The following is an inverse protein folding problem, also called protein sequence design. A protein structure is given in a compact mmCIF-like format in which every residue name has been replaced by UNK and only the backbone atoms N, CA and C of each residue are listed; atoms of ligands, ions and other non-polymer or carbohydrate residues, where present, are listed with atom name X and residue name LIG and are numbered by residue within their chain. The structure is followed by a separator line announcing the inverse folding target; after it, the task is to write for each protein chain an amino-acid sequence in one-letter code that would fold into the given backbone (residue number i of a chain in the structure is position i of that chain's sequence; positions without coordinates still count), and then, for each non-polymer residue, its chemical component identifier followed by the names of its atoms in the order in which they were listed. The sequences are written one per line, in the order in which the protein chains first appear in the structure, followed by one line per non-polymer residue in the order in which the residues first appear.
data_IF_133551669895
#
_entry.id   IF_133551669895
#
_cell.length_a   1.000
_cell.length_b   1.000
_cell.length_c   1.000
_cell.angle_alpha   90.00
_cell.angle_beta   90.00
_cell.angle_gamma   90.00
#
_symmetry.space_group_name_H-M   'P 1'
#
loop_
_entity.id
_entity.type
_entity.pdbx_description
1 polymer ?
#
# COMPACT_ATOMS: atom_id res chain seq x y z
N UNK A 1 5.55 17.77 4.12
CA UNK A 1 6.84 16.96 3.42
C UNK A 1 6.55 15.76 4.67
N UNK A 2 6.29 14.18 4.03
CA UNK A 2 6.78 13.23 4.69
C UNK A 2 7.84 13.03 5.18
N UNK A 3 8.36 12.05 6.49
CA UNK A 3 9.74 11.84 6.11
C UNK A 3 10.02 10.58 5.53
N UNK A 4 11.36 10.75 4.90
CA UNK A 4 11.77 9.18 4.55
C UNK A 4 11.89 8.21 5.43
N UNK A 5 11.39 6.55 5.06
CA UNK A 5 11.73 6.12 6.31
C UNK A 5 12.93 5.90 6.14
N UNK A 6 13.71 5.07 7.26
CA UNK A 6 14.83 4.49 7.50
C UNK A 6 15.06 3.42 6.45
N UNK A 7 16.34 3.50 5.88
CA UNK A 7 17.28 2.22 5.00
C UNK A 7 16.45 0.47 5.73
N UNK A 8 16.35 0.60 6.84
CA UNK A 8 16.39 -0.95 7.07
C UNK A 8 14.60 -1.21 6.90
N UNK A 9 13.45 0.02 6.92
CA UNK A 9 12.17 -0.16 6.78
C UNK A 9 12.13 0.23 5.18
N UNK A 10 12.93 0.82 4.49
CA UNK A 10 12.62 0.83 3.06
C UNK A 10 13.43 -0.61 2.52
N UNK A 11 14.24 -1.33 2.70
CA UNK A 11 14.83 -2.77 2.57
C UNK A 11 13.40 -3.66 2.78
N UNK A 12 13.11 -3.63 4.34
CA UNK A 12 11.80 -4.49 4.68
C UNK A 12 10.92 -4.48 3.61
N UNK A 13 10.39 -3.46 3.29
CA UNK A 13 9.40 -2.63 2.79
C UNK A 13 9.10 -3.43 1.23
N UNK A 14 10.76 -3.18 0.66
CA UNK A 14 11.08 -3.86 -0.51
C UNK A 14 10.77 -4.99 -0.39
N UNK A 15 11.37 -6.11 0.40
CA UNK A 15 10.87 -7.48 0.38
C UNK A 15 9.47 -7.66 1.14
N UNK A 16 8.68 -7.05 1.66
CA UNK A 16 7.33 -7.21 1.08
C UNK A 16 6.38 -7.05 0.60
N UNK A 17 6.75 -5.92 -0.80
CA UNK A 17 6.12 -5.79 -2.32
C UNK A 17 7.21 -6.79 -2.56
N UNK A 18 7.45 -7.56 -2.96
CA UNK A 18 8.33 -8.43 -3.51
C UNK A 18 7.84 -9.94 -3.11
N UNK A 19 7.69 -10.13 -1.76
CA UNK A 19 6.49 -11.33 -1.65
C UNK A 19 5.53 -11.09 -1.70
N UNK A 20 4.57 -10.29 -1.81
CA UNK A 20 3.17 -9.88 -2.64
C UNK A 20 3.28 -10.16 -3.69
N UNK A 21 3.82 -9.74 -4.16
CA UNK A 21 4.10 -10.07 -5.69
C UNK A 21 4.76 -11.37 -6.28
N UNK A 22 5.32 -12.03 -5.66
CA UNK A 22 5.54 -13.35 -5.89
C UNK A 22 4.56 -14.95 -5.13
N UNK A 23 3.54 -13.99 -4.87
CA UNK A 23 2.72 -15.29 -3.39
C UNK A 23 1.87 -15.46 -4.94
N UNK A 24 1.01 -14.60 -6.12
CA UNK A 24 0.67 -14.72 -7.09
C UNK A 24 0.81 -14.13 -8.41
N UNK A 25 1.06 -15.03 -9.29
CA UNK A 25 1.60 -14.37 -10.38
C UNK A 25 0.95 -12.68 -10.86
N UNK A 26 -0.24 -12.83 -10.77
CA UNK A 26 -1.36 -11.87 -11.01
C UNK A 26 -0.86 -10.41 -10.30
N UNK A 27 -0.75 -10.71 -9.14
CA UNK A 27 0.17 -9.25 -8.72
C UNK A 27 1.02 -8.46 -9.02
N UNK A 28 1.53 -8.86 -10.16
CA UNK A 28 2.74 -7.70 -11.06
C UNK A 28 2.02 -6.99 -11.83
N UNK A 29 1.89 -5.60 -11.77
CA UNK A 29 1.55 -4.72 -12.36
C UNK A 29 0.16 -4.83 -12.20
N UNK A 30 -0.97 -4.71 -13.05
CA UNK A 30 -2.10 -3.90 -12.75
C UNK A 30 -3.01 -5.29 -12.14
N UNK A 31 -3.80 -5.14 -11.44
CA UNK A 31 -4.93 -6.19 -11.00
C UNK A 31 -5.86 -6.21 -9.94
N UNK A 32 -7.04 -6.48 -9.82
CA UNK A 32 -7.76 -6.34 -8.53
C UNK A 32 -7.54 -7.16 -7.75
N UNK A 33 -7.93 -6.64 -6.31
CA UNK A 33 -7.89 -6.53 -4.81
C UNK A 33 -8.35 -6.29 -3.66
N UNK A 34 -9.22 -6.75 -2.80
CA UNK A 34 -9.98 -6.51 -2.09
C UNK A 34 -9.09 -5.70 -0.70
N UNK A 35 -9.41 -3.87 -0.89
CA UNK A 35 -8.62 -2.92 -0.42
C UNK A 35 -8.99 -2.56 0.78
N UNK A 36 -8.96 -2.57 1.99
CA UNK A 36 -9.40 -2.84 3.78
C UNK A 36 -8.96 -1.21 3.32
N UNK A 37 -9.48 0.09 4.51
CA UNK A 37 -8.93 0.86 5.12
C UNK A 37 -8.99 0.81 6.76
N UNK A 38 -8.08 1.13 7.62
CA UNK A 38 -8.46 0.81 8.75
C UNK A 38 -8.01 2.37 9.76
N UNK A 39 -8.63 2.33 10.50
CA UNK A 39 -8.71 4.12 11.37
C UNK A 39 -8.47 3.57 13.11
N UNK A 40 -8.00 3.61 13.31
CA UNK A 40 -8.56 3.39 15.01
C UNK A 40 -8.96 1.76 14.79
N UNK A 41 -7.99 1.36 15.07
CA UNK A 41 -8.60 -0.38 14.88
C UNK A 41 -10.32 -0.36 14.06
N UNK A 42 -10.99 -0.11 13.23
CA UNK A 42 -11.75 0.21 12.45
C UNK A 42 -11.54 0.14 10.77
N UNK A 43 -12.61 -0.65 10.54
CA UNK A 43 -12.59 -0.54 9.13
C UNK A 43 -13.15 0.42 8.18
N UNK A 44 -13.06 1.31 7.87
CA UNK A 44 -13.69 2.90 7.47
C UNK A 44 -13.87 3.19 6.00
N UNK A 45 -13.15 1.80 5.61
CA UNK A 45 -13.59 1.04 3.62
C UNK A 45 -13.33 0.15 3.57
N UNK A 46 -13.73 -0.70 2.37
CA UNK A 46 -13.47 -1.94 1.83
C UNK A 46 -14.43 -1.84 0.34
N UNK A 47 -13.66 -2.44 -0.38
CA UNK A 47 -13.92 -2.52 -2.21
C UNK A 47 -12.88 -3.04 -2.54
N UNK A 48 -13.57 -3.79 -3.96
CA UNK A 48 -12.44 -4.17 -4.70
C UNK A 48 -12.17 -3.40 -5.67
N UNK A 49 -10.67 -2.76 -5.67
CA UNK A 49 -10.23 -1.97 -6.54
C UNK A 49 -8.98 -2.43 -7.43
N UNK A 50 -9.07 -1.56 -8.59
CA UNK A 50 -7.66 -1.92 -9.41
C UNK A 50 -6.57 -1.28 -8.64
N UNK A 51 -5.41 -2.39 -8.31
CA UNK A 51 -4.07 -1.83 -7.98
C UNK A 51 -2.82 -1.99 -8.60
N UNK A 52 -1.73 -1.00 -8.79
CA UNK A 52 -0.96 -1.85 -9.28
C UNK A 52 0.33 -1.43 -8.26
N UNK A 53 1.09 -3.00 -8.66
CA UNK A 53 2.38 -2.77 -8.06
C UNK A 53 3.81 -3.60 -8.98
N UNK A 54 4.90 -2.24 -8.88
CA UNK A 54 5.52 -2.87 -9.13
C UNK A 54 7.00 -1.97 -8.17
N UNK A 55 8.27 -2.99 -8.70
CA UNK A 55 9.49 -3.10 -8.16
C UNK A 55 10.03 -2.16 -9.13
N UNK A 56 10.59 -0.59 -8.86
CA UNK A 56 11.54 0.35 -9.85
C UNK A 56 12.80 -0.47 -9.66
N UNK A 57 13.89 0.53 -10.31
CA UNK A 57 15.32 0.51 -9.55
C UNK A 57 15.73 0.93 -8.49
N UNK A 58 14.81 2.01 -8.09
CA UNK A 58 15.78 2.87 -6.99
C UNK A 58 14.75 2.59 -5.59
N UNK A 59 13.25 2.33 -6.11
CA UNK A 59 11.84 2.09 -5.02
C UNK A 59 10.94 0.99 -5.42
N UNK A 60 10.03 0.69 -4.74
CA UNK A 60 9.06 -0.04 -4.95
C UNK A 60 7.72 0.53 -4.45
N UNK A 61 6.71 0.41 -5.07
CA UNK A 61 5.44 1.25 -4.72
C UNK A 61 3.88 0.40 -5.08
N UNK A 62 2.93 0.80 -4.73
CA UNK A 62 1.43 0.41 -4.71
C UNK A 62 0.52 1.67 -5.37
N UNK A 63 0.13 1.82 -6.47
CA UNK A 63 -0.90 2.55 -6.62
C UNK A 63 -2.20 1.86 -6.28
N UNK A 64 -3.06 2.80 -5.91
CA UNK A 64 -4.89 2.32 -6.00
C UNK A 64 -5.40 2.99 -6.51
N UNK A 65 -6.30 2.84 -7.54
CA UNK A 65 -6.93 3.77 -8.36
C UNK A 65 -8.17 3.20 -7.09
N UNK A 66 -8.35 4.78 -6.55
CA UNK A 66 -9.46 5.70 -5.17
C UNK A 66 -10.70 6.04 -6.10
N UNK A 67 -11.88 5.32 -5.71
CA UNK A 67 -12.80 6.14 -6.42
C UNK A 67 -13.22 7.54 -6.06
N UNK A 68 -13.43 8.66 -7.20
CA UNK A 68 -13.30 9.97 -7.23
C UNK A 68 -13.76 10.32 -5.70
N UNK A 69 -14.39 9.76 -5.23
CA UNK A 69 -14.73 10.42 -3.36
C UNK A 69 -14.28 10.32 -2.27
N UNK A 70 -12.66 9.57 -2.70
CA UNK A 70 -12.08 8.80 -1.25
C UNK A 70 -10.85 9.71 -1.90
N UNK A 71 -10.13 9.82 -3.65
CA UNK A 71 -9.05 10.65 -4.54
C UNK A 71 -8.85 12.15 -3.00
N UNK A 72 -9.49 12.84 -2.60
CA UNK A 72 -9.66 13.91 -1.68
C UNK A 72 -8.88 13.44 -0.25
N UNK A 73 -8.97 12.30 0.19
CA UNK A 73 -8.57 11.92 1.47
C UNK A 73 -7.62 10.98 1.40
N UNK A 74 -7.23 9.85 0.40
CA UNK A 74 -6.35 8.65 0.39
C UNK A 74 -5.58 9.17 -0.62
N UNK A 75 -3.64 8.82 -0.63
CA UNK A 75 -3.49 8.74 -1.89
C UNK A 75 -3.28 7.94 -2.84
N UNK A 76 -2.87 8.11 -4.04
CA UNK A 76 -3.35 7.56 -5.09
C UNK A 76 -2.01 6.22 -5.33
N UNK A 77 -0.73 6.61 -4.65
CA UNK A 77 0.78 5.93 -4.95
C UNK A 77 1.25 6.33 -3.22
N UNK A 78 1.76 5.01 -3.34
CA UNK A 78 2.34 4.58 -1.81
C UNK A 78 3.83 4.25 -2.46
N UNK A 79 4.89 4.65 -2.13
CA UNK A 79 5.78 4.12 -1.71
C UNK A 79 7.12 3.67 -1.04
N UNK A 80 7.76 3.04 -0.81
CA UNK A 80 8.67 2.31 0.22
C UNK A 80 9.48 3.24 0.97
N UNK A 81 9.65 4.35 -0.03
CA UNK A 81 10.55 5.42 0.76
C UNK A 81 9.78 6.77 1.75
N UNK A 82 8.62 6.13 1.64
CA UNK A 82 7.43 7.34 2.35
C UNK A 82 7.08 6.41 3.50
N UNK A 83 6.62 4.91 2.83
CA UNK A 83 5.40 4.44 3.48
C UNK A 83 5.94 2.99 4.42
N UNK A 84 5.97 2.25 5.03
CA UNK A 84 6.08 0.93 5.50
C UNK A 84 5.05 -0.06 5.21
N UNK A 85 5.26 -1.35 4.51
CA UNK A 85 4.68 -2.14 4.13
C UNK A 85 5.71 -3.14 4.61
N UNK A 86 4.33 -4.41 4.82
CA UNK A 86 4.17 -5.29 6.02
C UNK A 86 3.45 -6.63 5.17
N UNK A 87 3.90 -7.89 4.65
CA UNK A 87 3.54 -8.59 3.97
C UNK A 87 3.25 -9.69 4.69
N UNK A 88 2.27 -10.35 5.42
CA UNK A 88 2.04 -11.73 6.14
C UNK A 88 0.54 -12.27 5.31
N UNK A 89 0.94 -13.56 5.09
CA UNK A 89 -0.30 -14.34 5.29
C UNK A 89 -1.19 -14.08 3.55
N UNK A 90 -0.27 -13.50 2.49
CA UNK A 90 -1.64 -13.61 1.59
C UNK A 90 -1.83 -11.92 1.91
N UNK A 91 -1.29 -11.26 2.68
CA UNK A 91 -2.14 -9.81 2.78
C UNK A 91 -0.74 -8.57 3.20
N UNK A 92 -0.88 -7.91 2.07
CA UNK A 92 -0.33 -6.92 1.95
C UNK A 92 -0.93 -5.34 2.50
N UNK A 93 0.07 -5.19 3.98
CA UNK A 93 -0.55 -4.01 4.98
C UNK A 93 0.60 -2.81 4.55
N UNK A 94 0.11 -1.75 4.37
CA UNK A 94 0.75 -0.10 4.08
C UNK A 94 0.33 0.53 5.34
N UNK A 95 1.35 1.20 6.31
CA UNK A 95 1.07 1.93 7.39
C UNK A 95 1.92 3.49 6.62
N UNK A 96 0.51 4.02 6.72
CA UNK A 96 0.68 5.66 6.30
C UNK A 96 -0.28 6.44 6.85
N UNK A 97 -0.30 7.76 6.25
CA UNK A 97 -1.03 8.86 7.08
C UNK A 97 -1.91 9.26 5.68
N UNK A 98 -3.31 9.59 6.24
CA UNK A 98 -4.34 10.17 5.27
C UNK A 98 -3.81 11.63 4.89
N UNK A 99 -4.30 11.97 3.21
CA UNK A 99 -3.92 13.62 2.98
C UNK A 99 -4.08 14.62 4.48
N UNK A 100 -5.06 13.98 5.44
CA UNK A 100 -5.51 15.15 6.46
C UNK A 100 -4.23 14.65 7.72
N UNK A 101 -3.37 14.22 7.75
CA UNK A 101 -2.17 13.18 8.03
C UNK A 101 -2.96 12.81 9.57
N UNK A 102 -4.00 11.92 8.82
CA UNK A 102 -4.49 10.79 10.44
C UNK A 102 -4.02 9.85 9.79
N UNK A 103 -3.46 8.69 11.00
CA UNK A 103 -2.67 7.10 10.74
C UNK A 103 -3.82 6.56 10.44
N UNK A 104 -3.48 6.06 9.23
CA UNK A 104 -4.70 4.54 8.78
C UNK A 104 -3.00 3.52 8.45
N UNK A 105 -4.21 2.15 8.59
CA UNK A 105 -3.65 1.35 7.69
C UNK A 105 -4.44 0.79 6.53
N UNK A 106 -3.66 0.48 5.65
CA UNK A 106 -4.32 -0.01 4.19
C UNK A 106 -4.23 -1.34 3.71
N UNK A 107 -4.91 -1.98 4.01
CA UNK A 107 -4.54 -3.83 3.64
C UNK A 107 -5.21 -3.97 2.39
N UNK A 108 -4.27 -4.74 1.56
CA UNK A 108 -4.81 -5.48 0.16
C UNK A 108 -4.55 -6.92 0.05
N UNK A 109 -5.62 -7.59 -0.47
CA UNK A 109 -5.52 -9.33 -0.47
C UNK A 109 -6.58 -9.62 -1.84
#
# INVERSE_FOLDING_TARGET
MAKKVSNEQFSTSQYAISDYIHDADEHWGSHEAIVRVMKNGVVVFKQELNVVTLIETNYSFVDILWPKKYESIYYGKYTNEYQVFVYFSGILEIKCTDKKNEEIAITID
#
